data_IF_735968301775
#
_entry.id   IF_735968301775
#
_cell.length_a   1.000
_cell.length_b   1.000
_cell.length_c   1.000
_cell.angle_alpha   90.00
_cell.angle_beta   90.00
_cell.angle_gamma   90.00
#
_symmetry.space_group_name_H-M   'P 1'
#
loop_
_entity.id
_entity.type
_entity.pdbx_description
1 polymer ?
#
# COMPACT_ATOMS: atom_id res chain seq x y z
N UNK A 1 24.45 -15.35 -21.04
CA UNK A 1 23.11 -15.88 -19.70
C UNK A 1 23.69 -15.51 -18.11
N UNK A 2 22.36 -14.86 -17.23
CA UNK A 2 22.36 -14.54 -16.10
C UNK A 2 21.79 -15.67 -14.90
N UNK A 3 22.59 -15.74 -14.13
CA UNK A 3 21.10 -16.52 -13.34
C UNK A 3 21.13 -15.18 -11.85
N UNK A 4 20.06 -15.55 -11.54
CA UNK A 4 19.36 -15.11 -10.01
C UNK A 4 19.97 -15.67 -8.99
N UNK A 5 20.30 -14.73 -8.36
CA UNK A 5 21.42 -15.09 -7.02
C UNK A 5 20.10 -15.92 -5.87
N UNK A 6 18.99 -15.56 -6.02
CA UNK A 6 18.14 -16.00 -5.06
C UNK A 6 16.93 -16.82 -5.36
N UNK A 7 16.89 -17.45 -6.60
CA UNK A 7 16.24 -18.35 -7.30
C UNK A 7 16.84 -19.41 -8.28
N UNK A 8 18.13 -18.63 -8.50
CA UNK A 8 19.03 -19.59 -9.58
C UNK A 8 18.29 -19.81 -10.90
N UNK A 9 17.04 -18.80 -10.99
CA UNK A 9 16.31 -18.88 -12.76
C UNK A 9 17.55 -18.28 -13.64
N UNK A 10 17.79 -18.94 -14.60
CA UNK A 10 18.38 -17.94 -16.07
C UNK A 10 17.64 -17.08 -16.73
N UNK A 11 18.30 -15.84 -16.78
CA UNK A 11 17.46 -15.02 -17.44
C UNK A 11 18.26 -13.89 -18.34
N UNK A 12 17.54 -13.17 -18.99
CA UNK A 12 18.47 -12.50 -19.66
C UNK A 12 19.27 -11.23 -19.63
N UNK A 13 18.23 -10.54 -18.18
CA UNK A 13 18.29 -9.66 -17.39
C UNK A 13 18.40 -9.46 -15.84
N UNK A 14 19.26 -9.29 -15.31
CA UNK A 14 19.39 -8.93 -13.65
C UNK A 14 19.25 -7.49 -13.03
N UNK A 15 18.83 -7.33 -11.70
CA UNK A 15 18.10 -6.10 -11.42
C UNK A 15 18.88 -6.32 -9.91
N UNK A 16 19.97 -5.92 -9.56
CA UNK A 16 20.79 -5.74 -8.54
C UNK A 16 21.50 -7.54 -8.24
N UNK A 17 21.62 -8.55 -8.71
CA UNK A 17 21.71 -9.57 -9.12
C UNK A 17 20.26 -10.82 -8.92
N UNK A 18 19.19 -10.21 -8.78
CA UNK A 18 18.03 -10.98 -8.73
C UNK A 18 17.35 -10.53 -10.27
N UNK A 19 16.31 -11.78 -10.51
CA UNK A 19 15.95 -11.52 -11.73
C UNK A 19 14.44 -10.70 -10.96
N UNK A 20 13.54 -10.60 -12.55
CA UNK A 20 12.52 -9.16 -12.12
C UNK A 20 11.41 -9.44 -10.97
N UNK A 21 11.24 -10.92 -10.89
CA UNK A 21 10.50 -11.37 -9.02
C UNK A 21 10.82 -11.05 -8.09
N UNK A 22 12.09 -11.73 -8.19
CA UNK A 22 12.65 -11.67 -6.77
C UNK A 22 13.13 -10.04 -6.77
N UNK A 23 13.55 -9.41 -7.48
CA UNK A 23 13.68 -8.10 -7.22
C UNK A 23 12.07 -7.20 -7.24
N UNK A 24 11.39 -7.62 -7.45
CA UNK A 24 10.14 -6.95 -7.26
C UNK A 24 9.62 -7.38 -5.56
N UNK A 25 10.00 -8.63 -5.31
CA UNK A 25 9.61 -9.26 -4.28
C UNK A 25 10.35 -8.62 -2.87
N UNK A 26 11.47 -8.32 -3.15
CA UNK A 26 12.42 -7.76 -2.10
C UNK A 26 12.57 -6.02 -1.66
N UNK A 27 12.00 -5.36 -3.06
CA UNK A 27 11.48 -4.45 -2.58
C UNK A 27 10.26 -4.11 -2.60
N UNK A 28 10.01 -3.15 -0.76
CA UNK A 28 8.44 -3.13 -0.58
C UNK A 28 8.58 -1.71 -1.88
N UNK A 29 7.89 -1.49 -2.67
CA UNK A 29 7.73 -0.25 -3.61
C UNK A 29 6.54 0.30 -2.52
N UNK A 30 5.91 0.10 -1.51
CA UNK A 30 4.86 0.71 -1.05
C UNK A 30 4.63 0.44 0.56
N UNK A 31 4.73 0.81 1.39
CA UNK A 31 4.11 0.73 2.45
C UNK A 31 2.72 1.16 2.98
N UNK A 32 2.45 0.01 2.79
CA UNK A 32 0.64 0.40 3.29
C UNK A 32 0.10 -0.30 5.03
N UNK A 33 0.09 0.29 5.69
CA UNK A 33 -0.34 -0.01 7.08
C UNK A 33 -1.32 -1.13 7.37
N UNK A 34 -1.24 -1.87 7.81
CA UNK A 34 -2.02 -3.32 8.26
C UNK A 34 -3.39 -2.94 8.15
N UNK A 35 -3.68 -2.13 9.11
CA UNK A 35 -5.17 -1.67 9.74
C UNK A 35 -5.14 0.19 9.82
N UNK A 36 -6.00 0.49 9.22
CA UNK A 36 -6.56 1.71 8.80
C UNK A 36 -7.70 2.10 10.18
N UNK A 37 -7.90 3.37 10.85
CA UNK A 37 -9.07 3.33 11.69
C UNK A 37 -9.99 4.40 11.45
N UNK A 38 -10.76 4.05 11.79
CA UNK A 38 -11.99 5.62 10.85
C UNK A 38 -12.81 5.74 11.83
N UNK A 39 -13.05 6.66 12.48
CA UNK A 39 -13.49 7.67 13.63
C UNK A 39 -15.18 8.07 13.16
N UNK A 40 -16.20 7.69 13.31
CA UNK A 40 -17.60 7.52 12.97
C UNK A 40 -18.42 8.57 13.86
N UNK A 41 -19.41 9.51 13.66
CA UNK A 41 -19.86 10.21 14.95
C UNK A 41 -21.54 9.32 15.06
N UNK A 42 -21.51 8.85 16.00
CA UNK A 42 -22.78 7.56 16.29
C UNK A 42 -23.84 8.24 16.26
N UNK A 43 -23.85 9.95 16.60
CA UNK A 43 -25.11 10.67 16.29
C UNK A 43 -25.71 10.79 14.87
N UNK A 44 -25.01 11.68 14.20
CA UNK A 44 -25.04 11.76 12.91
C UNK A 44 -24.42 10.94 11.62
N UNK A 45 -23.61 10.08 12.05
CA UNK A 45 -23.06 8.96 10.68
C UNK A 45 -21.68 10.43 10.12
N UNK A 46 -21.31 11.36 10.39
CA UNK A 46 -20.04 12.20 10.26
C UNK A 46 -18.86 11.75 10.19
N UNK A 47 -17.99 11.38 9.06
CA UNK A 47 -16.66 11.31 9.81
C UNK A 47 -15.66 12.18 9.87
N UNK A 48 -14.86 11.57 11.05
CA UNK A 48 -13.69 12.10 11.41
C UNK A 48 -12.24 11.64 10.14
N UNK A 49 -12.38 13.17 9.74
CA UNK A 49 -10.93 12.95 8.70
C UNK A 49 -9.87 14.31 8.98
N UNK A 50 -8.82 13.91 9.79
CA UNK A 50 -7.82 15.10 10.22
C UNK A 50 -8.40 15.76 11.19
N UNK A 51 -8.31 16.98 11.04
CA UNK A 51 -9.16 17.73 12.01
C UNK A 51 -10.45 18.23 11.73
N UNK A 52 -10.76 17.93 11.25
CA UNK A 52 -12.53 17.71 10.75
C UNK A 52 -13.64 17.20 10.25
N UNK A 53 -14.85 17.24 10.65
CA UNK A 53 -15.85 16.62 10.83
C UNK A 53 -16.49 16.47 9.35
N UNK A 54 -16.82 15.65 8.45
CA UNK A 54 -17.41 16.09 7.29
C UNK A 54 -18.50 14.37 7.04
N UNK A 55 -19.41 15.34 6.29
CA UNK A 55 -20.46 14.69 5.68
C UNK A 55 -20.51 13.89 4.38
N UNK A 56 -19.70 12.79 4.65
CA UNK A 56 -19.52 11.30 3.41
C UNK A 56 -20.04 10.55 3.45
N UNK A 57 -19.97 10.02 2.48
CA UNK A 57 -20.28 8.67 2.71
C UNK A 57 -18.93 7.62 2.85
N UNK A 58 -19.41 6.31 3.84
CA UNK A 58 -18.36 5.66 4.69
C UNK A 58 -17.38 4.90 3.63
N UNK A 59 -17.66 4.92 2.21
CA UNK A 59 -16.94 4.33 0.87
C UNK A 59 -15.90 5.58 0.37
N UNK A 60 -16.21 6.75 0.66
CA UNK A 60 -15.56 8.04 -0.19
C UNK A 60 -14.52 7.98 1.07
N UNK A 61 -15.13 8.22 2.53
CA UNK A 61 -13.74 8.12 3.79
C UNK A 61 -12.82 6.81 3.17
N UNK A 62 -13.40 5.76 3.34
CA UNK A 62 -11.98 4.67 3.02
C UNK A 62 -11.26 4.75 1.97
N UNK A 63 -11.67 5.50 1.39
CA UNK A 63 -10.60 5.80 -0.31
C UNK A 63 -9.75 7.20 -0.19
N UNK A 64 -10.11 7.80 0.76
CA UNK A 64 -9.52 8.94 1.42
C UNK A 64 -8.15 8.18 2.49
N UNK A 65 -8.72 7.56 3.12
CA UNK A 65 -8.17 6.94 4.08
C UNK A 65 -6.64 5.94 3.47
N UNK A 66 -7.30 5.12 2.65
CA UNK A 66 -6.30 4.79 2.07
C UNK A 66 -4.91 5.18 1.14
N UNK A 67 -5.45 6.32 0.64
CA UNK A 67 -4.77 7.52 -0.06
C UNK A 67 -3.91 8.29 0.59
N UNK A 68 -4.09 8.64 1.37
CA UNK A 68 -4.04 9.49 2.76
C UNK A 68 -2.63 8.42 3.35
N UNK A 69 -2.66 6.89 3.50
CA UNK A 69 -1.83 6.25 3.91
C UNK A 69 -0.70 5.47 3.05
N UNK A 70 -0.41 6.35 1.58
CA UNK A 70 0.43 5.82 0.72
C UNK A 70 1.43 7.03 1.57
N UNK A 71 2.43 6.39 1.70
CA UNK A 71 3.97 7.06 1.56
C UNK A 71 4.64 7.05 0.60
#
# INVERSE_FOLDING_TARGET
MKICIECGKEVAELYDGLCRECYIKSHAFTDLPRRIYLTTCPKCGRVRYKNSWREESIDNAIRKAIKGSLT
#
